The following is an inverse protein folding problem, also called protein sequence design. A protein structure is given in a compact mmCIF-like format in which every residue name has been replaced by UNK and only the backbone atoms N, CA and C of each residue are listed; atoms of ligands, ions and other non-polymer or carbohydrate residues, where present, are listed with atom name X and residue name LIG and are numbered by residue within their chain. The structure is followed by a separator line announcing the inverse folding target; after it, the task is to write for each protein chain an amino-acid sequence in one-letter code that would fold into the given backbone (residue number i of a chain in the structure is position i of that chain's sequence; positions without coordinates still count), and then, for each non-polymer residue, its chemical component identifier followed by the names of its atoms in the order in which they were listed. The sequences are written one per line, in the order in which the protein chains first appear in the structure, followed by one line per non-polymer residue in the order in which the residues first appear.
data_IF_159275857291
#
_entry.id   IF_159275857291
#
_cell.length_a   1.000
_cell.length_b   1.000
_cell.length_c   1.000
_cell.angle_alpha   90.00
_cell.angle_beta   90.00
_cell.angle_gamma   90.00
#
_symmetry.space_group_name_H-M   'P 1'
#
loop_
_entity.id
_entity.type
_entity.pdbx_description
1 polymer ?
#
# COMPACT_ATOMS: atom_id res chain seq x y z
N UNK A 1 -11.82 9.53 -13.63
CA UNK A 1 -10.73 10.32 -11.99
C UNK A 1 -11.26 11.49 -11.26
N UNK A 2 -11.68 11.20 -10.32
CA UNK A 2 -11.47 12.82 -9.43
C UNK A 2 -10.73 13.67 -9.52
N UNK A 3 -10.88 14.83 -9.61
CA UNK A 3 -9.92 15.47 -10.13
C UNK A 3 -8.47 15.90 -8.78
N UNK A 4 -9.81 15.67 -7.75
CA UNK A 4 -8.07 15.43 -6.49
C UNK A 4 -7.30 14.15 -6.33
N UNK A 5 -8.03 13.47 -6.91
CA UNK A 5 -6.73 12.17 -7.01
C UNK A 5 -5.70 12.12 -7.80
N UNK A 6 -6.41 12.67 -9.11
CA UNK A 6 -5.21 13.13 -10.26
C UNK A 6 -4.19 14.57 -9.86
N UNK A 7 -4.14 14.94 -9.01
CA UNK A 7 -3.49 15.70 -8.16
C UNK A 7 -2.59 15.65 -7.15
N UNK A 8 -3.17 14.36 -6.83
CA UNK A 8 -2.82 13.97 -5.86
C UNK A 8 -1.38 12.78 -6.14
N UNK A 9 -1.85 12.26 -6.78
CA UNK A 9 -0.97 11.41 -7.76
C UNK A 9 0.75 12.55 -8.50
N UNK A 10 0.14 13.75 -8.70
CA UNK A 10 0.99 14.70 -9.41
C UNK A 10 1.91 15.25 -8.35
N UNK A 11 1.07 15.07 -6.71
CA UNK A 11 1.96 15.56 -6.13
C UNK A 11 3.17 14.47 -5.42
N UNK A 12 2.68 13.39 -5.64
CA UNK A 12 3.42 12.07 -5.30
C UNK A 12 4.75 12.31 -6.11
N UNK A 13 4.54 11.90 -7.59
CA UNK A 13 5.14 12.32 -8.44
C UNK A 13 6.69 13.50 -8.26
N UNK A 14 6.26 14.33 -8.08
CA UNK A 14 7.13 15.53 -7.56
C UNK A 14 7.57 15.89 -6.75
N UNK A 15 7.10 14.83 -5.40
CA UNK A 15 7.90 14.19 -4.29
C UNK A 15 9.02 13.33 -4.19
N UNK A 16 9.06 12.35 -5.80
CA UNK A 16 9.82 11.35 -6.10
C UNK A 16 10.94 12.53 -6.70
N UNK A 17 10.59 13.43 -7.80
CA UNK A 17 11.51 14.08 -8.30
C UNK A 17 12.49 14.74 -6.68
N UNK A 18 11.59 15.74 -6.17
CA UNK A 18 12.19 16.02 -5.26
C UNK A 18 13.49 15.56 -4.43
N UNK A 19 12.67 14.13 -4.05
CA UNK A 19 14.14 13.00 -3.57
C UNK A 19 15.18 13.02 -4.19
N UNK A 20 15.04 12.91 -5.65
CA UNK A 20 16.09 12.68 -6.74
C UNK A 20 17.00 13.70 -6.70
N UNK A 21 16.85 14.68 -6.97
CA UNK A 21 17.32 16.08 -6.78
C UNK A 21 18.20 16.29 -5.36
N UNK A 22 17.59 15.60 -4.54
CA UNK A 22 18.16 15.69 -2.78
C UNK A 22 19.26 14.79 -2.90
N UNK A 23 18.94 13.55 -3.35
CA UNK A 23 20.15 12.66 -3.56
C UNK A 23 21.19 12.86 -4.98
N UNK A 24 20.73 13.75 -5.67
CA UNK A 24 21.59 14.03 -6.63
C UNK A 24 22.22 15.43 -6.27
N UNK A 25 22.56 16.21 -5.11
CA UNK A 25 22.78 17.42 -4.70
C UNK A 25 22.51 18.28 -5.31
N UNK A 26 21.86 18.52 -6.38
CA UNK A 26 21.07 19.29 -6.85
C UNK A 26 20.16 20.43 -6.85
N UNK A 27 20.62 21.07 -5.54
CA UNK A 27 19.99 22.71 -4.87
C UNK A 27 19.36 23.61 -5.52
N UNK A 28 19.97 24.16 -6.85
CA UNK A 28 19.70 24.78 -7.94
C UNK A 28 18.57 24.28 -8.16
N UNK A 29 18.34 23.30 -8.92
CA UNK A 29 16.49 22.70 -9.28
C UNK A 29 15.86 22.00 -8.38
N UNK A 30 16.22 21.84 -7.04
CA UNK A 30 15.35 21.43 -5.71
C UNK A 30 14.66 22.69 -5.30
N UNK A 31 15.26 23.99 -5.12
CA UNK A 31 14.30 25.28 -4.72
C UNK A 31 13.28 25.67 -5.39
N UNK A 32 12.92 25.66 -6.85
CA UNK A 32 11.89 26.11 -7.29
C UNK A 32 11.15 24.94 -7.68
N UNK A 33 11.32 23.53 -7.83
CA UNK A 33 10.42 22.60 -7.55
C UNK A 33 9.77 22.38 -5.97
N UNK A 34 10.52 22.58 -5.22
CA UNK A 34 9.73 22.69 -3.53
C UNK A 34 9.19 24.30 -3.55
N UNK A 35 9.16 24.88 -3.95
CA UNK A 35 8.36 25.75 -4.06
C UNK A 35 7.07 25.84 -4.78
N UNK A 36 7.08 25.16 -6.10
CA UNK A 36 5.87 24.63 -6.89
C UNK A 36 5.34 23.40 -6.25
N UNK A 37 5.94 22.45 -5.57
CA UNK A 37 5.40 21.51 -4.56
C UNK A 37 4.88 22.08 -3.65
N UNK A 38 5.15 22.98 -2.45
CA UNK A 38 4.45 23.72 -1.93
C UNK A 38 3.11 24.65 -2.39
N UNK A 39 3.30 25.10 -3.04
CA UNK A 39 1.89 25.73 -4.48
C UNK A 39 1.01 24.83 -4.71
N UNK A 40 1.31 23.81 -5.09
CA UNK A 40 0.32 22.51 -5.39
C UNK A 40 -0.47 21.89 -4.04
N UNK A 41 0.84 21.94 -3.00
CA UNK A 41 -0.28 21.43 -1.69
C UNK A 41 -1.21 22.19 -1.07
N UNK A 42 -0.80 23.47 -1.18
CA UNK A 42 -1.54 24.69 -0.61
C UNK A 42 -3.06 24.84 -1.43
N UNK A 43 -2.66 24.89 -2.76
CA UNK A 43 -3.74 24.60 -4.30
C UNK A 43 -4.87 23.61 -3.41
N UNK A 44 -4.05 22.25 -3.27
CA UNK A 44 -4.82 21.26 -3.06
C UNK A 44 -5.98 21.23 -1.87
N UNK A 45 -5.70 22.31 -0.70
CA UNK A 45 -5.97 21.89 0.72
C UNK A 45 -7.11 22.86 0.82
N UNK A 46 -7.00 23.98 -0.26
CA UNK A 46 -7.96 25.19 -0.37
C UNK A 46 -8.87 24.75 -1.17
N UNK A 47 -8.43 23.74 -1.76
CA UNK A 47 -9.61 23.54 -3.21
C UNK A 47 -10.30 22.48 -2.96
N UNK A 48 -9.96 21.33 -1.76
CA UNK A 48 -10.43 20.04 -1.87
C UNK A 48 -11.38 19.86 -0.91
N UNK A 49 -12.53 19.55 -0.55
CA UNK A 49 -13.66 19.73 0.47
C UNK A 49 -13.04 18.75 1.38
N UNK A 50 -12.74 18.88 2.75
CA UNK A 50 -12.38 18.65 3.65
C UNK A 50 -13.23 16.83 3.64
N UNK A 51 -13.78 17.00 3.57
CA UNK A 51 -15.03 15.73 3.52
C UNK A 51 -14.70 14.39 2.72
N UNK A 52 -14.61 15.13 1.31
CA UNK A 52 -13.88 14.24 0.29
C UNK A 52 -12.50 13.42 0.78
N UNK A 53 -11.95 14.01 1.34
CA UNK A 53 -10.30 13.71 1.26
C UNK A 53 -10.67 12.82 2.76
N UNK A 54 -10.91 12.80 3.52
CA UNK A 54 -11.46 11.95 4.85
C UNK A 54 -12.50 11.09 4.31
N UNK A 55 -13.39 10.50 3.20
CA UNK A 55 -14.37 10.29 2.42
C UNK A 55 -13.26 9.06 2.42
N UNK A 56 -12.14 9.25 1.42
CA UNK A 56 -11.19 8.41 0.33
C UNK A 56 -10.07 7.79 2.30
N UNK A 57 -9.72 8.61 2.85
CA UNK A 57 -8.98 7.78 4.00
C UNK A 57 -9.61 6.86 4.54
N UNK A 58 -10.74 7.17 4.70
CA UNK A 58 -12.15 5.77 5.28
C UNK A 58 -12.15 4.92 4.79
N UNK A 59 -11.97 4.94 3.09
CA UNK A 59 -12.24 3.56 2.53
C UNK A 59 -10.72 3.11 2.11
N UNK A 60 -9.61 3.92 2.11
CA UNK A 60 -8.44 3.21 2.26
C UNK A 60 -8.10 2.14 3.70
N UNK A 61 -8.46 2.88 4.54
CA UNK A 61 -8.40 2.22 5.90
C UNK A 61 -9.67 0.98 5.81
N UNK A 62 -10.42 0.92 5.44
CA UNK A 62 -11.77 -0.48 5.23
C UNK A 62 -11.00 -1.22 4.43
N UNK A 63 -9.52 -0.76 3.65
CA UNK A 63 -9.20 -1.41 2.55
C UNK A 63 -8.14 -2.35 2.99
N UNK A 64 -7.25 -1.89 3.92
CA UNK A 64 -6.36 -1.95 4.47
C UNK A 64 -6.65 -3.23 5.51
N UNK A 65 -7.71 -2.91 6.50
CA UNK A 65 -8.37 -3.88 6.96
C UNK A 65 -8.84 -4.77 6.84
N UNK A 66 -9.49 -5.10 4.92
CA UNK A 66 -10.00 -5.99 4.39
C UNK A 66 -8.93 -7.41 4.06
N UNK A 67 -7.56 -6.46 3.57
CA UNK A 67 -6.50 -7.43 3.20
C UNK A 67 -5.77 -7.91 4.42
N UNK A 68 -5.28 -7.06 5.61
CA UNK A 68 -4.91 -7.89 6.69
C UNK A 68 -5.79 -9.12 7.14
N UNK A 69 -7.24 -9.01 7.27
CA UNK A 69 -8.02 -9.95 6.99
C UNK A 69 -8.14 -11.26 6.58
N UNK A 70 -7.87 -10.69 5.06
CA UNK A 70 -8.06 -11.81 4.07
C UNK A 70 -6.88 -12.57 4.09
N UNK A 71 -5.09 -11.80 4.83
CA UNK A 71 -4.45 -12.53 5.06
C UNK A 71 -4.03 -13.37 6.27
N UNK A 72 -4.75 -12.96 7.18
CA UNK A 72 -4.73 -13.90 8.59
C UNK A 72 -5.57 -14.82 7.81
N UNK A 73 -6.74 -14.80 7.24
CA UNK A 73 -7.58 -16.38 7.49
C UNK A 73 -6.82 -17.20 6.01
N UNK A 74 -6.20 -16.50 4.82
CA UNK A 74 -4.57 -17.60 4.31
C UNK A 74 -4.06 -18.03 5.26
N UNK A 75 -3.54 -17.67 5.86
CA UNK A 75 -2.38 -18.25 6.77
C UNK A 75 -3.03 -19.35 7.63
N UNK A 76 -4.06 -19.38 8.19
CA UNK A 76 -5.26 -20.18 9.10
C UNK A 76 -5.29 -20.87 7.87
N UNK A 77 -5.90 -21.03 6.57
CA UNK A 77 -6.09 -21.91 5.63
C UNK A 77 -4.86 -22.86 5.23
N UNK A 78 -3.48 -21.78 5.23
CA UNK A 78 -2.47 -22.74 4.54
C UNK A 78 -2.35 -23.43 5.73
N UNK A 79 -1.82 -23.24 7.51
CA UNK A 79 -1.62 -24.67 8.54
C UNK A 79 -2.71 -25.04 8.45
N UNK A 80 -4.11 -25.43 8.19
CA UNK A 80 -4.49 -26.34 8.26
C UNK A 80 -4.05 -27.50 7.09
N UNK A 81 -4.22 -26.53 6.00
CA UNK A 81 -3.45 -28.09 4.54
C UNK A 81 -2.40 -28.51 4.96
N UNK A 82 -1.46 -27.62 5.61
CA UNK A 82 -0.09 -28.45 5.78
C UNK A 82 0.04 -29.58 7.13
N UNK A 83 -0.77 -29.19 8.28
CA UNK A 83 -1.68 -30.25 8.63
C UNK A 83 -2.04 -31.75 8.34
N UNK A 84 -2.95 -31.24 7.13
CA UNK A 84 -3.37 -32.57 6.43
C UNK A 84 -2.70 -33.28 5.69
N UNK A 85 -1.71 -32.47 5.18
CA UNK A 85 -0.47 -32.75 4.34
C UNK A 85 0.41 -33.80 4.93
N UNK A 86 0.51 -33.44 6.31
CA UNK A 86 1.77 -34.33 7.47
C UNK A 86 0.92 -35.76 8.06
N UNK A 87 -0.31 -35.39 8.15
CA UNK A 87 -1.25 -36.56 8.36
C UNK A 87 -1.44 -37.67 7.52
N UNK A 88 -1.59 -37.21 6.39
CA UNK A 88 -1.61 -37.89 4.84
C UNK A 88 0.06 -38.71 4.68
N UNK A 89 1.05 -37.78 4.97
CA UNK A 89 2.55 -38.51 4.73
C UNK A 89 2.42 -39.68 6.46
N UNK A 90 2.22 -39.04 7.18
CA UNK A 90 2.26 -40.09 8.06
C UNK A 90 1.31 -41.18 8.52
N UNK A 91 0.20 -41.05 7.28
CA UNK A 91 -0.73 -42.65 7.38
C UNK A 91 0.06 -43.59 6.04
N UNK A 92 0.48 -42.84 5.27
CA UNK A 92 1.51 -43.25 4.06
C UNK A 92 2.48 -44.24 4.62
N UNK A 93 3.07 -43.42 5.65
CA UNK A 93 4.51 -44.30 6.01
C UNK A 93 3.97 -45.62 6.83
N UNK A 94 2.98 -45.32 8.13
CA UNK A 94 2.49 -46.68 8.70
C UNK A 94 1.72 -47.68 7.74
N UNK A 95 1.30 -47.49 6.75
CA UNK A 95 0.54 -48.18 5.50
C UNK A 95 2.19 -49.01 4.98
N UNK A 96 2.93 -48.51 4.68
CA UNK A 96 3.95 -48.96 4.15
C UNK A 96 5.08 -50.22 5.35
N UNK A 97 4.74 -49.71 6.33
CA UNK A 97 5.40 -50.27 7.63
C UNK A 97 5.10 -51.68 7.88
N UNK A 98 3.53 -51.86 7.79
CA UNK A 98 2.33 -53.39 7.74
C UNK A 98 2.34 -54.10 6.44
N UNK A 99 2.97 -53.75 5.14
CA UNK A 99 3.41 -54.62 4.17
C UNK A 99 4.65 -54.55 4.54
#
# INVERSE_FOLDING_TARGET
MNTTQAQLERLFELEKELNILLDEERYEEFLPQQDQFSAQIKYLLDNSPEEEMLRVISQLQRLENAVELLQQRSNVYFLQLKEKSLLQRRNKSKIKAYK
#
